data_IF_068434168415
#
_entry.id   IF_068434168415
#
_cell.length_a   1.000
_cell.length_b   1.000
_cell.length_c   1.000
_cell.angle_alpha   90.00
_cell.angle_beta   90.00
_cell.angle_gamma   90.00
#
_symmetry.space_group_name_H-M   'P 1'
#
loop_
_entity.id
_entity.type
_entity.pdbx_description
1 polymer ?
#
# COMPACT_ATOMS: atom_id res chain seq x y z
N UNK A 1 -65.07 -16.35 -6.90
CA UNK A 1 -64.21 -15.50 -5.83
C UNK A 1 -63.45 -14.07 -5.83
N UNK A 2 -63.86 -13.10 -5.73
CA UNK A 2 -63.06 -12.27 -6.20
C UNK A 2 -61.48 -12.01 -5.23
N UNK A 3 -60.73 -11.65 -5.83
CA UNK A 3 -59.30 -11.09 -5.30
C UNK A 3 -59.01 -9.94 -5.90
N UNK A 4 -59.58 -9.01 -4.75
CA UNK A 4 -58.92 -7.60 -4.95
C UNK A 4 -57.44 -7.21 -5.05
N UNK A 5 -57.02 -6.27 -6.01
CA UNK A 5 -55.51 -6.12 -5.62
C UNK A 5 -55.44 -5.06 -4.20
N UNK A 6 -54.31 -5.37 -3.80
CA UNK A 6 -54.48 -5.29 -2.44
C UNK A 6 -53.21 -3.71 -2.70
N UNK A 7 -53.69 -2.77 -2.72
CA UNK A 7 -53.20 -1.25 -2.65
C UNK A 7 -52.19 -0.80 -1.44
N UNK A 8 -50.81 -1.12 -1.91
CA UNK A 8 -49.57 -1.43 -1.05
C UNK A 8 -48.79 0.45 -1.65
N UNK A 9 -48.92 0.98 -2.47
CA UNK A 9 -48.66 1.86 -3.04
C UNK A 9 -48.02 3.23 -1.69
N UNK A 10 -48.25 3.66 -1.35
CA UNK A 10 -48.72 4.84 -0.72
C UNK A 10 -47.70 4.70 0.64
N UNK A 11 -47.26 3.74 1.15
CA UNK A 11 -46.35 3.30 2.48
C UNK A 11 -44.91 2.83 2.06
N UNK A 12 -44.78 2.32 0.88
CA UNK A 12 -43.49 2.19 0.20
C UNK A 12 -42.60 3.46 0.05
N UNK A 13 -43.34 4.34 -0.63
CA UNK A 13 -43.11 5.50 -1.13
C UNK A 13 -42.65 6.23 -0.29
N UNK A 14 -43.22 6.07 0.96
CA UNK A 14 -43.07 7.33 2.00
C UNK A 14 -42.59 6.36 2.91
N UNK A 15 -41.92 5.18 2.78
CA UNK A 15 -40.52 5.20 4.02
C UNK A 15 -39.56 5.38 3.06
N UNK A 16 -39.25 5.04 1.84
CA UNK A 16 -37.88 5.44 1.09
C UNK A 16 -37.59 6.83 1.14
N UNK A 17 -38.82 7.95 1.04
CA UNK A 17 -38.73 9.28 1.21
C UNK A 17 -38.16 9.94 2.55
N UNK A 18 -38.45 8.65 3.72
CA UNK A 18 -37.84 9.13 4.94
C UNK A 18 -36.47 8.58 5.23
N UNK A 19 -35.56 7.88 4.53
CA UNK A 19 -34.81 7.04 4.66
C UNK A 19 -33.31 8.05 3.75
N UNK A 20 -34.13 9.10 2.70
CA UNK A 20 -33.24 9.71 1.46
C UNK A 20 -32.87 11.17 2.66
N UNK A 21 -32.69 11.53 3.46
CA UNK A 21 -32.90 12.33 4.06
C UNK A 21 -31.73 12.73 5.40
N UNK A 22 -31.08 11.36 5.33
CA UNK A 22 -29.96 11.69 6.28
C UNK A 22 -28.86 12.09 5.91
N UNK A 23 -28.50 13.61 6.33
CA UNK A 23 -26.63 13.97 5.97
C UNK A 23 -26.23 12.89 6.46
N UNK A 24 -25.63 12.74 5.22
CA UNK A 24 -24.44 11.92 5.50
C UNK A 24 -23.42 12.83 5.66
N UNK A 25 -23.23 13.24 7.00
CA UNK A 25 -21.80 13.93 7.47
C UNK A 25 -20.65 13.16 7.37
N UNK A 26 -20.39 13.27 5.79
CA UNK A 26 -18.77 13.32 5.88
C UNK A 26 -18.18 14.08 6.68
N UNK A 27 -17.53 12.96 8.15
CA UNK A 27 -16.81 13.78 9.11
C UNK A 27 -15.68 13.99 8.67
N UNK A 28 -15.18 15.32 9.11
CA UNK A 28 -13.51 15.52 8.55
C UNK A 28 -12.80 14.02 8.35
N UNK A 29 -12.47 14.31 7.46
CA UNK A 29 -12.11 12.62 6.95
C UNK A 29 -10.66 12.66 7.47
N UNK A 30 -10.47 12.75 9.01
CA UNK A 30 -9.48 12.46 9.70
C UNK A 30 -7.84 12.22 8.84
N UNK A 31 -6.93 13.10 8.09
CA UNK A 31 -6.24 12.87 7.29
C UNK A 31 -5.15 11.85 8.51
N UNK A 32 -5.16 10.49 8.33
CA UNK A 32 -4.07 9.89 8.80
C UNK A 32 -2.71 9.98 8.71
N UNK A 33 -1.72 9.34 9.55
CA UNK A 33 -0.32 9.56 9.38
C UNK A 33 0.07 8.33 9.13
N UNK A 34 0.83 8.02 7.72
CA UNK A 34 1.47 6.55 6.97
C UNK A 34 2.64 6.49 7.17
N UNK A 35 3.03 5.13 7.89
CA UNK A 35 4.28 4.71 8.08
C UNK A 35 4.49 3.13 7.71
N UNK A 36 5.27 3.36 6.99
CA UNK A 36 5.93 2.25 5.86
C UNK A 36 7.22 2.03 6.72
N UNK A 37 7.07 0.71 6.83
CA UNK A 37 8.26 -0.04 7.56
C UNK A 37 8.28 -1.03 6.57
N UNK A 38 9.78 -1.37 6.12
CA UNK A 38 10.55 -1.99 4.92
C UNK A 38 11.64 -2.90 5.27
N UNK A 39 11.73 -3.87 6.07
CA UNK A 39 13.01 -4.63 6.21
C UNK A 39 13.98 -4.75 5.05
N UNK A 40 14.86 -4.90 5.40
CA UNK A 40 15.90 -5.76 3.62
C UNK A 40 16.14 -7.03 3.97
N UNK A 41 15.77 -7.95 3.27
CA UNK A 41 16.38 -9.29 3.02
C UNK A 41 15.51 -10.27 4.69
N UNK A 42 14.46 -9.59 5.06
CA UNK A 42 13.73 -10.35 6.19
C UNK A 42 12.97 -11.79 5.77
N UNK A 43 13.17 -12.82 5.68
CA UNK A 43 12.54 -13.92 5.49
C UNK A 43 10.96 -14.32 6.01
N UNK A 44 10.18 -14.47 5.72
CA UNK A 44 8.29 -14.91 6.26
C UNK A 44 8.97 -15.85 7.68
N UNK A 45 9.91 -16.87 7.70
CA UNK A 45 9.96 -17.52 8.78
C UNK A 45 10.90 -17.06 9.57
N UNK A 46 11.23 -15.85 9.56
CA UNK A 46 11.70 -14.74 10.65
C UNK A 46 11.55 -14.58 12.04
N UNK A 47 9.82 -13.91 11.64
CA UNK A 47 9.02 -13.51 12.28
C UNK A 47 8.58 -14.69 13.58
N UNK A 48 8.24 -14.44 14.32
CA UNK A 48 7.80 -14.95 15.84
C UNK A 48 6.19 -15.34 15.56
N UNK A 49 5.81 -14.32 14.78
CA UNK A 49 4.28 -14.19 14.22
C UNK A 49 4.02 -15.04 13.29
N UNK A 50 5.36 -15.12 12.46
CA UNK A 50 4.98 -16.58 11.25
C UNK A 50 5.72 -18.04 11.64
N UNK A 51 6.08 -18.35 13.13
CA UNK A 51 6.20 -19.32 13.27
C UNK A 51 7.53 -19.52 14.29
N UNK A 52 8.27 -18.60 13.87
CA UNK A 52 10.14 -18.71 14.29
C UNK A 52 9.73 -18.37 15.99
N UNK A 53 10.52 -19.17 16.63
CA UNK A 53 10.44 -19.62 18.09
C UNK A 53 11.90 -19.20 18.64
N UNK A 54 13.06 -18.84 17.51
CA UNK A 54 14.32 -18.90 18.21
C UNK A 54 14.80 -17.47 18.05
N UNK A 55 13.98 -15.94 17.26
CA UNK A 55 14.21 -14.89 16.88
C UNK A 55 13.38 -14.24 17.79
N UNK A 56 13.45 -13.25 18.39
CA UNK A 56 13.22 -12.10 19.56
C UNK A 56 12.78 -11.29 19.04
N UNK A 57 11.41 -11.40 18.74
CA UNK A 57 10.67 -10.02 17.59
C UNK A 57 9.36 -9.48 18.24
N UNK A 58 9.45 -9.39 19.52
CA UNK A 58 8.48 -9.11 20.16
C UNK A 58 7.43 -7.61 19.87
N UNK A 59 8.24 -6.85 19.19
CA UNK A 59 7.44 -5.44 18.09
C UNK A 59 6.79 -5.76 17.50
N UNK A 60 6.99 -6.57 16.51
CA UNK A 60 6.33 -7.05 15.73
C UNK A 60 5.25 -7.94 15.37
N UNK A 61 5.63 -8.89 16.64
CA UNK A 61 4.54 -9.68 16.88
C UNK A 61 3.41 -9.06 17.64
N UNK A 62 3.64 -8.17 18.27
CA UNK A 62 2.92 -7.24 18.90
C UNK A 62 1.41 -6.70 17.91
N UNK A 63 2.31 -5.47 16.89
CA UNK A 63 1.78 -5.32 15.55
C UNK A 63 1.04 -6.24 14.82
N UNK A 64 1.34 -7.85 14.68
CA UNK A 64 0.61 -8.42 14.42
C UNK A 64 -0.49 -9.13 14.65
N UNK A 65 -0.54 -8.86 16.18
CA UNK A 65 -1.70 -9.05 17.00
C UNK A 65 -2.69 -8.02 17.72
N UNK A 66 -2.73 -6.80 17.23
CA UNK A 66 -2.92 -5.82 17.41
C UNK A 66 -3.33 -5.24 15.92
N UNK A 67 -3.21 -5.58 14.63
CA UNK A 67 -3.35 -5.28 13.65
C UNK A 67 -3.99 -6.45 12.32
N UNK A 68 -3.72 -6.14 11.02
CA UNK A 68 -3.88 -6.99 10.01
C UNK A 68 -2.29 -8.14 10.19
N UNK A 69 -1.87 -9.40 9.92
CA UNK A 69 -1.21 -10.41 9.09
C UNK A 69 -1.50 -10.98 8.02
N UNK A 70 -0.76 -10.65 7.20
CA UNK A 70 -0.85 -11.59 5.74
C UNK A 70 -0.36 -12.17 5.73
N UNK A 71 -0.81 -13.94 5.14
CA UNK A 71 -0.41 -15.17 5.51
C UNK A 71 0.34 -15.58 3.69
N UNK A 72 -0.28 -14.40 3.00
CA UNK A 72 0.33 -14.52 1.21
C UNK A 72 0.48 -12.76 0.93
N UNK A 73 1.92 -12.01 1.37
CA UNK A 73 2.37 -10.89 0.96
C UNK A 73 3.65 -11.61 -0.45
N UNK A 74 2.95 -10.94 -1.41
CA UNK A 74 3.99 -11.13 -2.74
C UNK A 74 4.64 -10.05 -3.13
N UNK A 75 6.28 -9.98 -2.92
CA UNK A 75 7.21 -9.20 -3.53
C UNK A 75 6.78 -9.23 -4.97
N UNK A 76 6.89 -8.35 -5.83
CA UNK A 76 6.98 -7.86 -7.30
C UNK A 76 8.15 -8.41 -7.71
N UNK A 77 9.22 -8.73 -7.36
CA UNK A 77 10.37 -9.10 -7.62
C UNK A 77 11.30 -9.65 -6.08
N UNK A 78 12.16 -10.65 -6.64
CA UNK A 78 13.24 -11.03 -5.97
C UNK A 78 14.61 -10.50 -5.37
N UNK A 79 14.34 -8.96 -5.94
CA UNK A 79 15.99 -8.26 -5.92
C UNK A 79 15.56 -6.69 -5.13
N UNK A 80 16.07 -6.45 -4.69
CA UNK A 80 15.79 -5.58 -3.34
C UNK A 80 15.56 -3.92 -4.64
N UNK A 81 16.09 -3.63 -5.92
CA UNK A 81 15.90 -2.37 -6.64
C UNK A 81 14.82 -2.29 -7.78
N UNK A 82 14.41 -3.79 -7.73
CA UNK A 82 13.11 -4.22 -8.52
C UNK A 82 11.87 -4.32 -7.50
N UNK A 83 11.66 -4.90 -6.62
CA UNK A 83 10.91 -4.84 -5.64
C UNK A 83 10.52 -3.26 -5.12
N UNK A 84 11.68 -2.96 -5.00
CA UNK A 84 11.67 -1.37 -3.83
C UNK A 84 10.69 -0.41 -5.36
N UNK A 85 11.44 -0.56 -6.07
CA UNK A 85 10.29 0.68 -7.54
C UNK A 85 9.23 0.21 -7.62
N UNK A 86 9.12 -1.21 -7.54
CA UNK A 86 7.15 -1.60 -7.76
C UNK A 86 6.65 -1.48 -6.49
N UNK A 87 7.07 -1.05 -5.63
CA UNK A 87 6.25 -0.65 -4.10
C UNK A 87 5.93 0.86 -4.09
N UNK A 88 7.43 1.55 -4.84
CA UNK A 88 7.04 3.01 -4.48
C UNK A 88 6.20 3.37 -5.78
N UNK A 89 6.10 2.94 -7.19
CA UNK A 89 5.29 3.31 -8.20
C UNK A 89 4.32 2.66 -8.36
N UNK A 90 4.15 1.41 -7.53
CA UNK A 90 2.27 0.31 -7.55
C UNK A 90 2.58 -0.48 -8.81
N UNK A 91 3.61 -0.22 -9.54
CA UNK A 91 4.11 -0.55 -11.28
C UNK A 91 4.88 -2.07 -11.24
N UNK A 92 4.75 -3.18 -11.87
CA UNK A 92 5.71 -4.08 -12.38
C UNK A 92 7.06 -3.08 -12.80
N UNK A 93 8.46 -3.81 -12.08
CA UNK A 93 9.70 -3.26 -12.63
C UNK A 93 9.60 -3.03 -13.92
N UNK A 94 9.14 -4.08 -14.85
CA UNK A 94 9.43 -4.06 -16.34
C UNK A 94 8.48 -2.65 -17.07
N UNK A 95 7.68 -2.18 -16.32
CA UNK A 95 7.04 -1.34 -16.74
C UNK A 95 7.81 0.05 -16.79
N UNK A 96 8.63 -0.08 -15.14
CA UNK A 96 9.72 1.12 -14.87
C UNK A 96 11.05 1.48 -15.33
N UNK A 97 11.04 0.13 -16.46
CA UNK A 97 12.68 0.30 -16.50
C UNK A 97 13.38 -0.53 -15.88
N UNK A 98 13.17 -1.03 -14.38
CA UNK A 98 13.59 -1.00 -13.46
C UNK A 98 14.11 -2.48 -13.04
N UNK A 99 13.77 -3.34 -13.86
CA UNK A 99 14.42 -5.26 -14.30
C UNK A 99 15.46 -4.68 -15.23
N UNK A 100 16.72 -5.72 -15.02
CA UNK A 100 17.44 -5.52 -15.19
C UNK A 100 17.41 -7.09 -16.43
N UNK A 101 17.92 -6.87 -17.92
CA UNK A 101 18.12 -7.41 -18.92
C UNK A 101 19.14 -8.53 -19.24
N UNK A 102 19.98 -8.19 -18.18
CA UNK A 102 21.74 -8.74 -17.82
C UNK A 102 22.03 -9.10 -16.89
N UNK A 103 23.34 -9.37 -16.61
CA UNK A 103 24.17 -10.25 -15.58
C UNK A 103 23.57 -9.43 -13.97
N UNK A 104 23.63 -8.14 -14.35
CA UNK A 104 23.15 -7.33 -13.03
C UNK A 104 21.91 -6.91 -13.07
N UNK A 105 20.88 -7.27 -12.03
CA UNK A 105 19.88 -7.27 -11.85
C UNK A 105 19.51 -6.81 -10.27
N UNK A 106 20.17 -5.82 -10.00
CA UNK A 106 19.94 -4.30 -9.04
C UNK A 106 21.49 -3.51 -9.38
N UNK A 107 20.94 -2.48 -8.69
CA UNK A 107 21.81 -1.27 -9.00
C UNK A 107 22.75 -1.49 -7.78
N UNK A 108 24.42 -1.76 -8.66
CA UNK A 108 25.30 -2.07 -7.87
C UNK A 108 26.27 -1.11 -7.57
N UNK A 109 26.51 0.02 -8.07
CA UNK A 109 27.48 1.52 -8.28
C UNK A 109 25.96 2.90 -8.11
N UNK A 110 26.53 3.12 -6.49
CA UNK A 110 26.07 4.67 -6.44
C UNK A 110 26.32 5.71 -7.20
N UNK A 111 27.23 5.61 -8.19
CA UNK A 111 27.63 6.26 -9.29
C UNK A 111 27.29 6.21 -10.73
N UNK A 112 26.52 4.79 -10.69
CA UNK A 112 26.12 4.45 -11.57
C UNK A 112 24.78 4.91 -12.65
N UNK A 113 24.28 5.78 -13.75
CA UNK A 113 23.77 6.10 -13.92
C UNK A 113 22.30 5.61 -14.22
N UNK A 114 22.06 4.19 -13.53
CA UNK A 114 20.55 3.89 -13.70
C UNK A 114 20.07 4.04 -12.05
N UNK A 115 18.39 4.36 -11.99
CA UNK A 115 17.61 4.73 -11.16
C UNK A 115 16.38 4.70 -11.90
N UNK A 116 15.46 5.05 -10.75
CA UNK A 116 14.15 4.81 -11.05
C UNK A 116 14.02 6.42 -11.82
N UNK A 117 13.27 6.15 -13.28
CA UNK A 117 13.20 7.04 -14.52
C UNK A 117 12.31 8.48 -13.11
N UNK A 118 12.47 9.82 -13.98
CA UNK A 118 11.86 10.81 -13.52
C UNK A 118 10.30 11.06 -13.85
N UNK A 119 9.73 10.43 -14.90
CA UNK A 119 8.67 10.53 -15.36
C UNK A 119 7.86 9.39 -14.75
N UNK A 120 8.17 8.36 -13.54
CA UNK A 120 7.36 7.42 -12.58
C UNK A 120 7.00 8.28 -11.74
N UNK A 121 5.69 7.89 -11.12
CA UNK A 121 5.40 8.75 -10.17
C UNK A 121 5.41 7.94 -8.71
N UNK A 122 5.65 8.67 -7.60
CA UNK A 122 5.85 7.44 -6.59
C UNK A 122 4.87 7.73 -5.87
N UNK A 123 4.30 7.24 -4.66
CA UNK A 123 2.88 7.23 -3.95
C UNK A 123 3.52 8.19 -2.78
N UNK A 124 4.80 8.63 -2.92
CA UNK A 124 5.03 9.56 -1.64
C UNK A 124 4.66 11.05 -2.58
N UNK A 125 5.37 11.32 -3.76
CA UNK A 125 5.20 12.32 -4.63
C UNK A 125 3.11 12.42 -4.61
N UNK A 126 2.23 11.50 -4.76
CA UNK A 126 1.13 11.58 -4.34
C UNK A 126 0.83 12.21 -3.57
N UNK A 127 1.17 11.40 -2.03
CA UNK A 127 1.04 12.34 -0.93
C UNK A 127 1.35 13.49 -0.88
N UNK A 128 2.79 13.67 -1.14
CA UNK A 128 3.04 15.64 -0.94
C UNK A 128 2.36 15.87 -1.80
N UNK A 129 1.55 15.69 -3.26
CA UNK A 129 0.45 16.65 -3.77
C UNK A 129 -0.66 16.79 -2.92
N UNK A 130 -0.89 15.91 -1.91
CA UNK A 130 -2.14 15.90 -1.47
C UNK A 130 -2.20 16.56 0.17
N UNK A 131 -0.35 17.25 0.29
CA UNK A 131 -0.69 18.12 1.20
C UNK A 131 0.48 17.36 1.95
N UNK A 132 0.89 16.13 2.26
CA UNK A 132 1.71 15.26 3.21
C UNK A 132 2.73 15.71 3.52
N UNK A 133 3.83 15.89 4.59
CA UNK A 133 5.19 15.91 4.79
C UNK A 133 5.79 14.38 4.47
N UNK A 134 6.26 14.49 4.00
CA UNK A 134 6.73 13.09 3.25
C UNK A 134 8.86 12.83 3.65
N UNK A 135 9.12 12.01 4.11
CA UNK A 135 10.08 11.86 4.53
C UNK A 135 10.88 10.62 4.64
N UNK A 136 11.61 9.72 3.65
CA UNK A 136 12.41 8.80 3.58
C UNK A 136 13.52 8.36 4.43
N UNK A 137 13.53 7.58 5.40
CA UNK A 137 14.71 7.17 6.96
C UNK A 137 15.08 5.59 5.74
N UNK A 138 16.65 5.15 5.85
CA UNK A 138 17.38 3.93 5.46
C UNK A 138 17.52 3.97 3.92
N UNK A 139 17.98 3.09 3.78
CA UNK A 139 18.40 2.47 2.13
C UNK A 139 17.43 2.82 1.06
N UNK A 140 18.01 4.01 0.22
CA UNK A 140 17.34 4.19 -1.31
C UNK A 140 17.92 3.74 -2.65
N UNK A 141 17.07 2.65 -2.52
CA UNK A 141 18.16 1.66 -3.86
C UNK A 141 17.59 2.15 -5.18
N UNK A 142 16.66 3.38 -5.18
CA UNK A 142 15.93 3.71 -6.57
C UNK A 142 16.20 4.97 -6.61
N UNK A 143 17.50 5.13 -7.10
CA UNK A 143 18.47 6.47 -7.23
C UNK A 143 17.43 7.25 -8.59
N UNK A 144 17.34 8.78 -7.97
CA UNK A 144 16.32 9.31 -9.16
C UNK A 144 15.13 9.78 -8.36
N UNK A 145 14.39 9.03 -7.65
CA UNK A 145 13.80 9.80 -7.11
C UNK A 145 13.94 10.79 -6.01
N UNK A 146 13.21 11.74 -6.50
CA UNK A 146 13.53 12.97 -5.51
C UNK A 146 12.30 13.53 -4.70
N UNK A 147 11.07 12.62 -4.56
CA UNK A 147 10.84 12.55 -3.39
C UNK A 147 11.19 12.35 -2.06
N UNK A 148 10.97 13.63 -1.01
CA UNK A 148 11.80 13.27 0.45
C UNK A 148 11.28 12.71 1.37
#
# INVERSE_FOLDING_TARGET
MCLQPRNRGPVLAALCVLLGLVPVTAGDAVRPNVLLIMADDLGIGDLGCYGNSTLRTPNIDRLAAEGVRLTQHLAAAPLCTPSRAAFLTGRHALRSGMEASDGYRALQWNGGSGGLPENETTFARILQQRGYATGLIGTHSCRGDRSP
#
